data_IF_132577192027
#
_entry.id   IF_132577192027
#
_cell.length_a   1.000
_cell.length_b   1.000
_cell.length_c   1.000
_cell.angle_alpha   90.00
_cell.angle_beta   90.00
_cell.angle_gamma   90.00
#
_symmetry.space_group_name_H-M   'P 1'
#
loop_
_entity.id
_entity.type
_entity.pdbx_description
1 polymer ?
#
# COMPACT_ATOMS: atom_id res chain seq x y z
N UNK A 1 -13.11 -27.86 6.45
CA UNK A 1 -13.35 -28.22 4.98
C UNK A 1 -12.60 -29.39 4.69
N UNK A 2 -13.45 -31.12 4.43
CA UNK A 2 -12.46 -31.95 4.58
C UNK A 2 -10.94 -32.07 3.68
N UNK A 3 -10.14 -32.61 3.84
CA UNK A 3 -9.19 -32.30 3.32
C UNK A 3 -8.72 -33.00 1.38
N UNK A 4 -9.91 -33.84 1.30
CA UNK A 4 -9.91 -34.13 -0.23
C UNK A 4 -10.45 -33.33 -1.41
N UNK A 5 -11.31 -32.19 -0.63
CA UNK A 5 -12.13 -31.03 -1.24
C UNK A 5 -10.93 -30.14 -1.28
N UNK A 6 -10.15 -29.78 -0.70
CA UNK A 6 -9.19 -28.85 -0.66
C UNK A 6 -7.62 -29.51 -2.05
N UNK A 7 -7.31 -29.85 -1.66
CA UNK A 7 -6.57 -31.18 -3.01
C UNK A 7 -6.98 -31.12 -4.13
N UNK A 8 -8.41 -31.67 -4.28
CA UNK A 8 -8.99 -31.14 -5.91
C UNK A 8 -9.04 -29.85 -5.86
N UNK A 9 -9.81 -29.11 -5.47
CA UNK A 9 -9.06 -27.47 -5.79
C UNK A 9 -7.77 -27.16 -5.64
N UNK A 10 -6.85 -27.35 -4.80
CA UNK A 10 -5.41 -26.98 -5.55
C UNK A 10 -4.92 -27.20 -7.01
N UNK A 11 -5.27 -28.51 -7.48
CA UNK A 11 -5.23 -29.33 -8.71
C UNK A 11 -5.80 -28.30 -9.70
N UNK A 12 -7.25 -28.56 -9.14
CA UNK A 12 -7.63 -27.89 -10.54
C UNK A 12 -7.47 -25.96 -10.79
N UNK A 13 -7.17 -25.32 -9.85
CA UNK A 13 -6.15 -24.32 -9.78
C UNK A 13 -5.13 -24.27 -10.72
N UNK A 14 -4.14 -24.89 -9.55
CA UNK A 14 -3.17 -25.08 -10.59
C UNK A 14 -2.77 -25.39 -12.09
N UNK A 15 -3.80 -26.75 -12.46
CA UNK A 15 -3.67 -26.88 -14.40
C UNK A 15 -4.82 -25.88 -14.94
N UNK A 16 -5.47 -24.73 -14.73
CA UNK A 16 -5.62 -23.42 -15.14
C UNK A 16 -4.98 -22.94 -15.25
N UNK A 17 -3.73 -22.56 -14.69
CA UNK A 17 -3.03 -21.59 -14.98
C UNK A 17 -1.30 -22.21 -15.24
N UNK A 18 -1.13 -23.60 -15.39
CA UNK A 18 0.33 -24.17 -15.79
C UNK A 18 0.50 -23.70 -16.85
N UNK A 19 -0.27 -23.39 -18.37
CA UNK A 19 0.81 -22.71 -19.28
C UNK A 19 0.00 -21.36 -19.08
N UNK A 20 -0.43 -20.67 -18.52
CA UNK A 20 -0.36 -18.60 -18.38
C UNK A 20 1.20 -18.75 -18.39
N UNK A 21 1.27 -17.56 -19.45
CA UNK A 21 2.48 -16.82 -19.00
C UNK A 21 2.14 -15.57 -18.47
N UNK A 22 0.73 -14.70 -18.48
CA UNK A 22 0.32 -13.51 -17.76
C UNK A 22 -1.23 -14.03 -17.56
N UNK A 23 -1.44 -13.54 -16.09
CA UNK A 23 -2.70 -13.55 -15.64
C UNK A 23 -3.47 -12.31 -15.23
N UNK A 24 -4.40 -11.77 -15.70
CA UNK A 24 -5.01 -10.67 -15.84
C UNK A 24 -5.95 -10.21 -15.00
N UNK A 25 -6.13 -9.61 -13.84
CA UNK A 25 -6.89 -9.04 -12.98
C UNK A 25 -7.98 -7.95 -12.97
N UNK A 26 -9.54 -8.62 -13.38
CA UNK A 26 -10.26 -7.65 -13.76
C UNK A 26 -11.33 -7.65 -12.77
N UNK A 27 -11.27 -7.99 -11.76
CA UNK A 27 -11.93 -8.53 -10.84
C UNK A 27 -12.27 -7.47 -9.57
N UNK A 28 -11.75 -6.49 -9.80
CA UNK A 28 -12.02 -5.24 -9.09
C UNK A 28 -11.74 -5.38 -7.47
N UNK A 29 -11.21 -6.91 -6.92
CA UNK A 29 -11.08 -6.97 -5.89
C UNK A 29 -9.72 -7.38 -4.87
N UNK A 30 -9.75 -6.50 -3.70
CA UNK A 30 -8.05 -6.46 -3.27
C UNK A 30 -8.02 -7.69 -2.92
N UNK A 31 -9.22 -9.33 -2.51
CA UNK A 31 -8.28 -10.49 -2.03
C UNK A 31 -8.36 -11.46 -3.39
N UNK A 32 -8.70 -11.07 -4.11
CA UNK A 32 -8.47 -11.67 -5.67
C UNK A 32 -7.02 -10.83 -6.02
N UNK A 33 -6.57 -9.75 -6.01
CA UNK A 33 -5.09 -9.27 -6.20
C UNK A 33 -4.50 -9.74 -5.23
N UNK A 34 -4.80 -9.73 -4.07
CA UNK A 34 -3.57 -9.95 -3.03
C UNK A 34 -3.20 -11.99 -2.82
N UNK A 35 -3.95 -12.68 -3.24
CA UNK A 35 -4.20 -13.63 -3.69
C UNK A 35 -3.55 -13.85 -4.56
N UNK A 36 -3.80 -13.62 -6.11
CA UNK A 36 -2.78 -13.76 -6.87
C UNK A 36 -1.53 -13.41 -6.80
N UNK A 37 -0.85 -12.06 -6.03
CA UNK A 37 0.55 -11.24 -5.95
C UNK A 37 1.50 -13.24 -4.82
N UNK A 38 0.60 -13.71 -4.05
CA UNK A 38 0.90 -14.24 -2.61
C UNK A 38 0.96 -15.72 -2.86
N UNK A 39 0.16 -16.17 -3.35
CA UNK A 39 -0.04 -17.52 -3.48
C UNK A 39 1.06 -18.22 -4.78
N UNK A 40 1.86 -18.77 -4.50
CA UNK A 40 2.48 -19.48 -5.31
C UNK A 40 2.15 -20.85 -6.11
N UNK A 41 0.94 -21.09 -5.68
CA UNK A 41 -0.09 -22.27 -6.73
C UNK A 41 -0.15 -21.71 -8.13
N UNK A 42 0.17 -20.41 -8.54
CA UNK A 42 0.24 -19.91 -9.96
C UNK A 42 1.29 -19.53 -10.65
N UNK A 43 1.85 -20.25 -10.42
CA UNK A 43 3.73 -20.50 -10.92
C UNK A 43 4.25 -19.27 -11.38
N UNK A 44 5.12 -18.82 -12.16
CA UNK A 44 6.00 -17.83 -12.57
C UNK A 44 4.86 -17.33 -13.37
N UNK A 45 3.59 -17.25 -13.46
CA UNK A 45 3.14 -16.19 -14.73
C UNK A 45 3.31 -14.67 -14.32
N UNK A 46 3.39 -13.75 -15.40
CA UNK A 46 3.60 -12.52 -15.05
C UNK A 46 1.63 -12.32 -14.41
N UNK A 47 1.53 -11.66 -13.07
CA UNK A 47 0.17 -11.11 -12.82
C UNK A 47 0.33 -9.42 -13.74
N UNK A 48 -0.88 -8.63 -13.61
CA UNK A 48 -1.60 -7.60 -14.02
C UNK A 48 -2.80 -7.23 -13.35
N UNK A 49 -3.45 -6.78 -12.04
CA UNK A 49 -4.76 -5.92 -12.38
C UNK A 49 -4.42 -4.11 -13.02
N UNK A 50 -6.12 -4.39 -13.20
CA UNK A 50 -6.70 -3.28 -14.29
C UNK A 50 -7.96 -3.51 -13.28
N UNK A 51 -8.30 -1.74 -13.28
CA UNK A 51 -9.45 -1.52 -12.79
C UNK A 51 -10.08 -0.16 -12.87
N UNK A 52 -11.01 0.54 -12.99
CA UNK A 52 -11.80 1.72 -12.81
C UNK A 52 -11.70 2.45 -11.23
N UNK A 53 -11.53 3.81 -11.23
CA UNK A 53 -11.93 4.30 -9.97
C UNK A 53 -13.23 4.41 -9.41
N UNK A 54 -13.85 4.50 -9.02
CA UNK A 54 -15.00 4.79 -8.45
C UNK A 54 -16.34 5.73 -9.18
N UNK A 55 -15.49 6.23 -9.80
CA UNK A 55 -16.58 7.38 -10.75
C UNK A 55 -16.57 7.30 -12.26
N UNK A 56 -15.70 6.05 -12.65
CA UNK A 56 -15.41 5.12 -13.86
C UNK A 56 -15.14 6.11 -14.95
N UNK A 57 -14.17 7.18 -14.58
CA UNK A 57 -13.67 8.21 -15.47
C UNK A 57 -11.93 7.92 -15.71
N UNK A 58 -11.18 6.96 -14.95
CA UNK A 58 -9.91 6.87 -14.74
C UNK A 58 -9.47 5.25 -14.82
N UNK A 59 -8.82 4.81 -15.63
CA UNK A 59 -8.55 3.45 -15.86
C UNK A 59 -7.28 3.37 -14.64
N UNK A 60 -6.70 2.29 -13.79
CA UNK A 60 -5.56 2.37 -13.28
C UNK A 60 -5.00 1.06 -13.86
N UNK A 61 -3.69 0.44 -13.90
CA UNK A 61 -3.19 -0.50 -14.46
C UNK A 61 -2.13 -1.04 -13.12
N UNK A 62 -1.73 -2.17 -12.99
CA UNK A 62 -0.40 -2.66 -12.31
C UNK A 62 -0.24 -3.92 -13.28
N UNK A 63 1.28 -3.21 -13.21
CA UNK A 63 1.95 -4.75 -13.97
C UNK A 63 2.59 -5.04 -13.27
N UNK A 64 3.20 -6.30 -12.97
CA UNK A 64 4.23 -6.67 -12.60
C UNK A 64 5.59 -6.98 -13.73
N UNK A 65 6.93 -7.06 -13.46
CA UNK A 65 7.84 -7.13 -14.05
C UNK A 65 7.77 -8.66 -14.31
N UNK A 66 9.17 -8.97 -15.12
CA UNK A 66 9.24 -10.60 -15.77
C UNK A 66 9.44 -11.61 -14.93
N UNK A 67 10.44 -10.95 -13.16
CA UNK A 67 11.26 -11.26 -12.46
C UNK A 67 10.47 -11.12 -11.30
N UNK A 68 8.98 -10.95 -11.44
CA UNK A 68 7.84 -10.62 -10.30
C UNK A 68 8.93 -9.52 -9.12
N UNK A 69 9.55 -9.10 -9.36
CA UNK A 69 10.14 -8.47 -7.87
C UNK A 69 9.30 -6.97 -7.48
N UNK A 70 8.69 -6.67 -8.47
CA UNK A 70 7.21 -5.83 -7.99
C UNK A 70 6.20 -6.54 -8.06
N UNK A 71 6.02 -7.73 -7.23
CA UNK A 71 4.71 -8.13 -6.96
C UNK A 71 3.60 -7.09 -7.20
N UNK A 72 2.16 -7.65 -7.10
CA UNK A 72 0.93 -6.73 -7.86
C UNK A 72 0.95 -6.14 -6.08
N UNK A 73 0.63 -6.90 -5.30
CA UNK A 73 0.54 -6.25 -4.14
C UNK A 73 1.69 -5.19 -3.57
N UNK A 74 2.96 -5.22 -4.46
CA UNK A 74 4.13 -4.15 -3.78
C UNK A 74 3.40 -2.78 -4.59
N UNK A 75 3.00 -3.05 -5.73
CA UNK A 75 3.00 -2.38 -7.21
C UNK A 75 1.36 -1.34 -6.46
N UNK A 76 0.36 -1.89 -5.52
CA UNK A 76 -0.35 -1.98 -5.16
C UNK A 76 -0.75 -0.70 -3.90
N UNK A 77 0.68 -0.97 -3.23
CA UNK A 77 1.35 -0.02 -2.04
C UNK A 77 1.82 1.05 -2.47
N UNK A 78 2.40 1.24 -3.87
CA UNK A 78 3.03 2.03 -4.28
C UNK A 78 1.95 2.86 -4.96
N UNK A 79 1.18 2.79 -5.33
CA UNK A 79 -0.41 3.39 -5.70
C UNK A 79 -0.86 3.59 -4.51
N UNK A 80 -1.23 3.25 -3.37
CA UNK A 80 -1.75 3.90 -2.28
C UNK A 80 -0.88 4.74 -1.73
N UNK A 81 0.26 4.64 -1.83
CA UNK A 81 1.59 5.55 -1.48
C UNK A 81 1.63 7.44 -2.16
N UNK A 82 1.15 7.04 -3.64
CA UNK A 82 0.70 7.94 -4.74
C UNK A 82 -0.12 9.01 -4.54
N UNK A 83 -1.58 8.53 -4.31
CA UNK A 83 -3.04 8.74 -3.43
C UNK A 83 -2.57 9.85 -2.31
N UNK A 84 -1.81 9.19 -1.55
CA UNK A 84 -1.24 10.32 -0.90
C UNK A 84 -0.09 11.66 -1.20
N UNK A 85 0.66 11.36 -1.66
CA UNK A 85 1.44 12.80 -2.10
C UNK A 85 1.87 12.95 -3.81
N UNK A 86 0.85 12.47 -4.28
CA UNK A 86 0.84 12.99 -5.21
C UNK A 86 -0.53 14.13 -5.72
N UNK A 87 -0.75 15.36 -5.78
CA UNK A 87 -2.06 16.63 -5.60
C UNK A 87 -2.96 15.87 -6.75
N UNK A 88 -2.21 15.68 -8.04
CA UNK A 88 -2.74 15.32 -9.03
C UNK A 88 -4.20 13.89 -8.79
N UNK A 89 -3.94 12.96 -7.97
CA UNK A 89 -4.50 12.31 -7.23
C UNK A 89 -5.26 12.52 -6.08
N UNK A 90 -5.37 13.97 -5.45
CA UNK A 90 -6.27 14.06 -4.37
C UNK A 90 -7.95 13.69 -4.84
N UNK A 91 -8.24 13.67 -6.30
CA UNK A 91 -9.70 13.51 -6.24
C UNK A 91 -10.03 11.77 -6.69
N UNK A 92 -9.12 11.41 -6.89
CA UNK A 92 -9.21 9.85 -7.53
C UNK A 92 -10.02 8.78 -7.41
N UNK A 93 -9.80 8.63 -6.16
CA UNK A 93 -11.38 7.68 -5.30
C UNK A 93 -12.74 8.46 -4.81
N UNK A 94 -12.17 9.81 -5.22
CA UNK A 94 -13.87 10.25 -4.69
C UNK A 94 -15.31 9.71 -5.52
N UNK A 95 -16.34 9.28 -4.86
CA UNK A 95 -17.19 8.87 -5.49
C UNK A 95 -18.44 9.91 -5.84
N UNK A 96 -19.05 9.48 -7.10
CA UNK A 96 -19.97 9.88 -7.54
C UNK A 96 -21.20 10.28 -6.28
N UNK A 97 -22.07 11.13 -6.65
CA UNK A 97 -23.11 11.42 -5.97
C UNK A 97 -24.34 9.91 -6.30
N UNK A 98 -24.59 9.60 -4.83
CA UNK A 98 -25.19 8.15 -5.17
C UNK A 98 -26.89 8.55 -5.04
N UNK A 99 -27.15 7.96 -5.90
CA UNK A 99 -28.98 7.64 -5.51
C UNK A 99 -29.05 6.31 -5.27
N UNK A 100 -30.09 6.47 -4.09
CA UNK A 100 -30.48 5.49 -3.09
C UNK A 100 -31.60 4.75 -4.13
N UNK A 101 -31.40 3.62 -4.80
CA UNK A 101 -32.30 3.16 -4.87
C UNK A 101 -32.90 1.72 -3.85
N UNK A 102 -34.22 2.68 -3.46
CA UNK A 102 -34.84 1.43 -2.22
C UNK A 102 -34.76 0.09 -2.91
N UNK A 103 -34.29 -0.30 -1.91
CA UNK A 103 -33.70 -2.18 -1.88
C UNK A 103 -33.36 -2.76 -0.74
N UNK A 104 -33.47 -3.15 -0.11
CA UNK A 104 -33.15 -4.00 1.37
C UNK A 104 -32.28 -5.60 0.58
N UNK A 105 -31.43 -5.12 0.16
CA UNK A 105 -30.59 -6.14 -0.48
C UNK A 105 -29.27 -5.71 -0.45
N UNK A 106 -27.76 -6.52 -0.25
CA UNK A 106 -26.48 -5.70 -0.40
C UNK A 106 -25.73 -5.57 -1.44
N UNK A 107 -26.62 -5.03 -2.70
CA UNK A 107 -26.97 -4.72 -3.56
C UNK A 107 -27.53 -3.16 -3.91
N UNK A 108 -27.26 -2.50 -2.45
CA UNK A 108 -28.76 -1.36 -2.37
C UNK A 108 -27.52 0.69 -2.42
N UNK A 109 -26.29 -0.01 -3.49
CA UNK A 109 -25.40 1.16 -3.82
C UNK A 109 -24.42 0.83 -5.04
N UNK A 110 -24.99 0.71 -6.32
CA UNK A 110 -24.16 1.47 -7.49
C UNK A 110 -23.97 2.45 -7.73
N UNK A 111 -22.64 2.43 -8.13
CA UNK A 111 -22.29 3.95 -8.78
C UNK A 111 -22.87 4.00 -10.35
N UNK A 112 -23.67 5.52 -10.70
CA UNK A 112 -23.78 5.37 -12.04
C UNK A 112 -22.02 5.63 -12.90
N UNK A 113 -21.82 4.74 -13.68
CA UNK A 113 -20.53 4.77 -14.60
C UNK A 113 -21.52 4.85 -15.87
N UNK A 114 -20.58 5.86 -16.78
CA UNK A 114 -20.99 6.24 -18.17
C UNK A 114 -20.15 5.38 -18.76
N UNK A 115 -20.78 4.04 -19.41
CA UNK A 115 -20.66 3.20 -20.89
C UNK A 115 -19.35 3.55 -21.51
N UNK A 116 -19.89 5.01 -21.96
CA UNK A 116 -19.08 5.29 -22.97
C UNK A 116 -17.55 4.97 -22.52
N UNK A 117 -17.33 5.87 -21.31
CA UNK A 117 -15.80 5.91 -20.04
C UNK A 117 -15.45 4.67 -20.57
N UNK A 118 -16.35 3.38 -19.85
CA UNK A 118 -15.50 2.21 -20.09
C UNK A 118 -15.47 1.63 -20.85
N UNK A 119 -15.88 1.83 -22.01
CA UNK A 119 -15.61 1.43 -23.53
C UNK A 119 -14.21 1.69 -24.23
N UNK A 120 -13.89 3.13 -24.03
CA UNK A 120 -12.84 3.82 -24.18
C UNK A 120 -11.71 3.32 -22.95
N UNK A 121 -11.99 3.11 -21.64
CA UNK A 121 -10.62 3.14 -21.03
C UNK A 121 -10.47 1.58 -21.18
N UNK A 122 -11.72 0.48 -21.37
CA UNK A 122 -11.49 -1.01 -21.76
C UNK A 122 -10.19 -1.22 -22.83
N UNK A 123 -10.43 -0.28 -23.78
CA UNK A 123 -9.95 -0.08 -25.35
C UNK A 123 -8.36 0.03 -25.33
N UNK A 124 -8.50 0.90 -24.63
CA UNK A 124 -6.81 1.79 -23.36
C UNK A 124 -6.55 0.07 -22.97
N UNK A 125 -7.05 -0.28 -21.53
CA UNK A 125 -6.59 -1.46 -21.02
C UNK A 125 -5.99 -2.55 -22.07
N UNK A 126 -6.63 -2.69 -22.78
CA UNK A 126 -6.36 -3.84 -23.60
C UNK A 126 -5.60 -3.10 -25.06
N UNK A 127 -5.34 -2.13 -24.88
CA UNK A 127 -4.01 -1.92 -25.86
C UNK A 127 -2.61 -1.90 -25.05
N UNK A 128 -2.47 -1.58 -24.04
CA UNK A 128 -1.76 -1.27 -23.16
C UNK A 128 -0.90 -2.76 -22.26
N UNK A 129 -2.10 -3.68 -22.31
CA UNK A 129 -1.99 -5.27 -21.75
C UNK A 129 -1.14 -5.56 -23.02
N UNK A 130 -1.35 -5.47 -23.77
CA UNK A 130 -0.88 -5.89 -25.28
C UNK A 130 0.80 -5.46 -25.54
N UNK A 131 1.13 -3.88 -24.93
CA UNK A 131 2.68 -3.45 -25.75
C UNK A 131 3.04 -3.62 -23.85
N UNK A 132 2.46 -4.39 -22.94
CA UNK A 132 3.47 -3.79 -21.66
C UNK A 132 4.02 -5.62 -21.59
N UNK A 133 2.93 -6.56 -22.30
CA UNK A 133 3.34 -8.44 -22.38
C UNK A 133 4.71 -8.42 -23.66
N UNK A 134 5.13 -7.18 -24.47
CA UNK A 134 6.03 -7.28 -24.90
C UNK A 134 7.37 -6.63 -24.50
N UNK A 135 6.80 -6.35 -23.52
CA UNK A 135 8.09 -5.50 -22.52
C UNK A 135 8.29 -6.77 -20.91
N UNK A 136 9.38 -6.05 -20.48
CA UNK A 136 10.05 -7.06 -18.91
C UNK A 136 9.68 -6.12 -17.85
N UNK A 137 9.24 -4.95 -17.95
CA UNK A 137 9.10 -3.63 -16.95
C UNK A 137 7.87 -3.91 -16.23
N UNK A 138 8.16 -3.44 -14.76
CA UNK A 138 6.91 -3.18 -14.27
C UNK A 138 6.41 -1.83 -14.45
N UNK A 139 4.91 -1.87 -14.30
CA UNK A 139 4.56 -0.47 -14.12
C UNK A 139 3.05 -0.09 -13.23
N UNK A 140 2.80 0.85 -12.89
CA UNK A 140 2.12 1.57 -13.16
C UNK A 140 1.77 2.71 -13.45
N UNK A 141 0.49 2.74 -13.81
CA UNK A 141 -0.23 3.72 -14.84
C UNK A 141 -1.57 4.04 -14.75
N UNK A 142 -1.86 5.39 -14.99
CA UNK A 142 -3.27 6.00 -14.86
C UNK A 142 -3.60 6.54 -16.30
N UNK A 143 -4.90 6.19 -16.76
CA UNK A 143 -5.53 6.75 -17.49
C UNK A 143 -6.78 7.59 -17.39
N UNK A 144 -6.77 9.00 -17.79
CA UNK A 144 -7.84 9.72 -17.24
C UNK A 144 -8.29 10.66 -18.37
N UNK A 145 -10.05 10.43 -17.91
CA UNK A 145 -10.48 10.72 -19.40
C UNK A 145 -11.26 12.43 -18.64
N UNK A 146 -10.54 13.37 -19.57
CA UNK A 146 -10.76 15.12 -19.20
C UNK A 146 -12.43 15.11 -19.30
N UNK A 147 -13.39 15.36 -18.19
CA UNK A 147 -14.72 15.65 -18.36
C UNK A 147 -15.35 16.50 -19.44
N UNK A 148 -14.02 17.71 -19.55
CA UNK A 148 -15.02 18.73 -20.93
C UNK A 148 -14.71 18.46 -22.54
N UNK A 149 -13.87 17.66 -22.65
CA UNK A 149 -13.56 17.46 -23.90
C UNK A 149 -13.32 15.86 -24.54
N UNK A 150 -13.42 14.94 -23.22
CA UNK A 150 -12.90 13.25 -23.85
C UNK A 150 -11.69 13.34 -24.23
N UNK A 151 -10.92 13.71 -23.79
CA UNK A 151 -9.40 13.27 -24.23
C UNK A 151 -9.04 12.68 -22.67
N UNK A 152 -7.90 11.69 -23.30
CA UNK A 152 -7.28 10.95 -22.12
C UNK A 152 -6.12 11.52 -22.21
N UNK A 153 -6.03 11.85 -20.48
CA UNK A 153 -4.18 12.40 -19.64
C UNK A 153 -3.86 10.88 -19.59
N UNK A 154 -2.38 10.54 -19.34
CA UNK A 154 -1.75 9.88 -18.85
C UNK A 154 -0.74 10.34 -17.60
N UNK A 155 -1.04 9.93 -17.10
CA UNK A 155 -0.40 9.88 -15.57
C UNK A 155 0.52 8.84 -15.20
N UNK A 156 1.89 8.23 -15.79
CA UNK A 156 3.25 7.98 -15.09
C UNK A 156 3.51 7.46 -13.41
N UNK A 157 3.10 6.74 -12.69
CA UNK A 157 3.48 6.68 -11.42
C UNK A 157 4.77 5.78 -11.20
N UNK A 158 5.78 6.66 -10.88
CA UNK A 158 7.06 5.69 -10.50
C UNK A 158 7.06 4.57 -9.32
N UNK A 159 8.08 4.04 -10.10
CA UNK A 159 7.84 2.44 -9.07
C UNK A 159 9.16 2.92 -8.08
N UNK A 160 9.15 2.72 -6.92
CA UNK A 160 9.88 2.43 -5.85
C UNK A 160 10.29 1.34 -5.10
N UNK A 161 11.46 0.76 -4.60
CA UNK A 161 11.96 -0.04 -3.84
C UNK A 161 11.59 -0.93 -2.53
N UNK A 162 11.54 -1.95 -2.00
CA UNK A 162 11.09 -2.15 -1.11
C UNK A 162 12.32 -3.03 0.03
N UNK A 163 12.56 -2.19 1.23
CA UNK A 163 13.44 -3.22 2.15
C UNK A 163 12.18 -3.98 2.50
N UNK A 164 12.74 -5.76 2.66
CA UNK A 164 11.66 -6.55 3.72
C UNK A 164 12.63 -6.39 4.89
N UNK A 165 11.91 -6.95 6.02
CA UNK A 165 12.79 -6.66 7.72
C UNK A 165 11.92 -8.46 7.95
N UNK A 166 12.25 -9.62 8.57
CA UNK A 166 11.89 -10.76 8.96
C UNK A 166 11.36 -10.21 10.27
N UNK A 167 10.84 -9.95 11.00
CA UNK A 167 10.79 -9.67 12.27
C UNK A 167 9.82 -11.33 13.11
N UNK A 168 10.66 -12.48 13.92
CA UNK A 168 9.77 -13.30 14.30
C UNK A 168 8.66 -13.99 13.34
N UNK A 169 8.67 -14.11 11.74
CA UNK A 169 7.70 -14.70 11.06
C UNK A 169 7.16 -13.48 10.49
N UNK A 170 7.33 -12.17 11.12
CA UNK A 170 6.19 -11.17 10.65
C UNK A 170 7.03 -10.39 9.44
N UNK A 171 6.42 -10.68 7.99
CA UNK A 171 6.86 -9.66 7.40
C UNK A 171 6.87 -8.28 7.37
N UNK A 172 7.57 -7.57 6.84
CA UNK A 172 7.71 -6.28 7.33
C UNK A 172 8.27 -5.23 5.74
N UNK A 173 7.57 -4.80 5.22
CA UNK A 173 8.13 -4.20 3.67
C UNK A 173 7.83 -2.53 4.24
N UNK A 174 9.00 -1.75 3.95
CA UNK A 174 9.11 -0.46 4.06
C UNK A 174 9.45 -0.04 3.25
N UNK A 175 8.86 1.12 2.16
CA UNK A 175 9.05 1.40 0.84
C UNK A 175 10.16 2.37 0.92
N UNK A 176 11.17 2.42 0.19
CA UNK A 176 12.55 3.04 -0.03
C UNK A 176 12.25 4.39 -0.01
N UNK A 177 10.87 4.86 -0.14
CA UNK A 177 11.11 6.76 0.06
C UNK A 177 11.00 6.96 1.50
N UNK A 178 10.21 5.99 2.26
CA UNK A 178 10.27 6.18 3.36
C UNK A 178 10.96 6.54 3.99
N UNK A 179 12.34 5.03 4.17
CA UNK A 179 13.64 5.07 4.17
C UNK A 179 14.24 6.37 4.52
N UNK A 180 14.48 6.77 3.30
CA UNK A 180 14.50 7.69 2.64
C UNK A 180 13.84 9.35 3.09
N UNK A 181 13.06 9.78 3.50
CA UNK A 181 12.57 10.36 4.70
C UNK A 181 12.71 10.33 5.79
N UNK A 182 12.85 9.78 6.43
CA UNK A 182 13.53 8.88 7.71
C UNK A 182 14.99 9.16 7.79
N UNK A 183 16.04 9.51 7.01
CA UNK A 183 17.54 9.35 6.99
C UNK A 183 17.54 10.89 6.55
N UNK A 184 16.71 11.57 5.88
CA UNK A 184 16.52 13.18 5.73
C UNK A 184 16.40 13.54 7.09
N UNK A 185 15.33 13.69 7.49
CA UNK A 185 14.89 13.94 8.92
C UNK A 185 15.63 13.83 10.08
N UNK A 186 16.90 12.70 10.68
CA UNK A 186 17.88 12.37 11.39
C UNK A 186 18.89 13.05 10.06
N UNK A 187 19.39 13.30 9.62
CA UNK A 187 20.40 14.38 9.01
C UNK A 187 19.88 15.77 9.53
N UNK A 188 18.82 16.65 9.40
CA UNK A 188 18.16 17.52 9.56
C UNK A 188 18.06 17.89 11.13
N UNK A 189 17.86 16.80 12.04
CA UNK A 189 17.58 17.06 13.24
C UNK A 189 19.02 17.22 14.25
N UNK A 190 20.13 16.83 13.30
CA UNK A 190 21.55 17.26 13.63
C UNK A 190 21.92 16.44 14.95
N UNK A 191 22.15 16.90 16.41
CA UNK A 191 22.11 16.40 17.46
C UNK A 191 21.02 15.81 18.06
N UNK A 192 19.49 15.88 17.53
CA UNK A 192 18.49 15.97 18.21
C UNK A 192 17.81 14.69 18.02
N UNK A 193 17.33 13.94 18.91
CA UNK A 193 16.34 12.61 18.20
C UNK A 193 15.06 13.27 17.97
N UNK A 194 14.84 12.89 16.49
CA UNK A 194 13.65 13.13 16.02
C UNK A 194 12.94 11.73 15.55
N UNK A 195 11.74 11.76 14.89
CA UNK A 195 10.73 10.75 14.45
C UNK A 195 9.62 11.35 13.90
N UNK A 196 8.20 10.02 13.83
CA UNK A 196 6.91 10.24 13.10
C UNK A 196 6.37 9.11 13.35
N UNK A 197 5.55 9.28 12.53
CA UNK A 197 4.42 8.16 12.50
C UNK A 197 4.03 7.46 11.08
N UNK A 198 3.97 6.20 11.14
CA UNK A 198 3.85 5.40 9.65
C UNK A 198 2.34 4.79 9.50
N UNK A 199 2.07 5.09 8.42
CA UNK A 199 0.66 4.91 7.37
C UNK A 199 1.28 3.86 6.54
N UNK A 200 -0.09 2.65 6.10
CA UNK A 200 0.52 1.57 5.27
C UNK A 200 -1.00 0.62 5.68
N UNK A 201 -0.97 -0.50 4.82
CA UNK A 201 -1.48 -1.59 5.36
C UNK A 201 -0.81 -2.83 5.74
N UNK A 202 -1.61 -3.79 5.80
CA UNK A 202 -1.32 -4.54 6.41
C UNK A 202 -2.01 -6.38 6.23
N UNK A 203 -1.61 -7.20 6.10
CA UNK A 203 -2.57 -8.64 5.84
C UNK A 203 -2.01 -9.58 7.13
N UNK A 204 -2.86 -9.42 7.61
CA UNK A 204 -2.53 -10.65 8.73
C UNK A 204 -3.04 -11.90 9.04
N UNK A 205 -3.74 -12.34 7.70
CA UNK A 205 -3.81 -13.90 7.36
C UNK A 205 -2.54 -14.60 7.11
N UNK A 206 -1.69 -13.31 6.70
CA UNK A 206 -0.08 -13.71 6.05
C UNK A 206 0.87 -13.36 6.70
N UNK A 207 0.54 -12.63 7.58
CA UNK A 207 1.45 -11.43 8.98
C UNK A 207 2.24 -10.95 8.02
N UNK A 208 2.12 -10.07 7.26
CA UNK A 208 2.49 -9.26 6.19
C UNK A 208 2.19 -7.57 6.81
N UNK A 209 2.91 -6.56 6.86
CA UNK A 209 3.02 -5.36 7.14
C UNK A 209 3.34 -4.82 6.06
N UNK A 210 2.72 -3.69 5.59
CA UNK A 210 3.37 -2.67 4.50
C UNK A 210 3.18 -1.24 5.16
N UNK A 211 4.61 -0.51 5.43
CA UNK A 211 4.55 0.82 5.77
C UNK A 211 5.19 2.03 4.55
N UNK A 212 3.98 2.27 3.96
CA UNK A 212 3.96 3.09 2.47
C UNK A 212 4.00 4.47 2.80
N UNK A 213 4.26 5.32 3.68
CA UNK A 213 4.00 6.27 4.36
C UNK A 213 4.81 7.20 5.81
N UNK A 214 5.43 7.91 5.48
CA UNK A 214 5.53 8.59 7.24
C UNK A 214 5.13 9.68 7.24
N UNK A 215 4.60 10.39 8.37
CA UNK A 215 4.73 11.79 8.72
C UNK A 215 5.19 12.47 9.67
N UNK A 216 6.01 13.48 9.31
CA UNK A 216 7.15 13.76 10.41
C UNK A 216 6.50 14.13 11.87
N UNK A 217 7.18 13.98 12.67
CA UNK A 217 6.54 14.62 14.27
C UNK A 217 5.94 15.67 14.12
N UNK A 218 4.94 15.61 14.99
CA UNK A 218 4.09 16.97 15.38
C UNK A 218 4.91 17.93 16.16
N UNK A 219 4.40 19.12 15.83
CA UNK A 219 5.04 20.33 16.25
C UNK A 219 5.04 20.66 17.75
N UNK A 220 4.61 20.23 18.42
CA UNK A 220 4.50 19.68 19.98
C UNK A 220 5.03 18.91 20.55
N UNK A 221 5.67 18.11 19.52
CA UNK A 221 7.10 16.59 20.26
C UNK A 221 8.25 17.43 20.82
N UNK A 222 8.37 16.25 21.67
CA UNK A 222 10.07 17.01 22.58
C UNK A 222 10.62 16.65 22.23
N UNK A 223 11.90 16.93 21.59
CA UNK A 223 13.32 16.32 21.22
C UNK A 223 14.18 16.87 22.30
N UNK A 224 14.64 15.83 22.42
CA UNK A 224 16.17 15.79 22.98
C UNK A 224 17.36 14.98 22.14
N UNK A 225 18.47 15.22 23.01
CA UNK A 225 19.49 14.36 22.13
C UNK A 225 19.60 12.57 22.13
N UNK A 226 18.87 12.53 23.96
CA UNK A 226 18.71 11.02 23.83
C UNK A 226 17.27 10.80 24.54
N UNK A 227 16.62 11.75 23.69
CA UNK A 227 14.86 11.07 24.21
C UNK A 227 14.30 12.10 23.14
N UNK A 228 13.16 11.39 22.72
CA UNK A 228 12.16 11.74 21.91
C UNK A 228 10.54 11.56 22.38
N UNK A 229 9.94 12.50 22.45
CA UNK A 229 8.16 12.25 22.97
C UNK A 229 7.47 12.93 21.94
N UNK A 230 7.14 12.12 21.07
CA UNK A 230 5.63 12.23 19.83
C UNK A 230 4.73 13.36 20.44
N UNK A 231 4.51 14.34 20.18
CA UNK A 231 3.18 14.85 20.23
C UNK A 231 2.11 14.85 19.25
N UNK A 232 0.95 14.88 19.68
CA UNK A 232 -0.45 14.68 18.60
C UNK A 232 -0.81 15.39 17.86
N UNK A 233 -0.58 16.54 18.06
CA UNK A 233 -0.71 17.94 17.53
C UNK A 233 -1.35 17.55 16.03
N UNK A 234 -2.11 18.12 15.18
CA UNK A 234 -2.73 17.81 13.48
C UNK A 234 -2.78 16.14 13.09
N UNK A 235 -2.58 14.92 13.71
CA UNK A 235 -2.12 13.45 13.34
C UNK A 235 -3.98 13.64 12.87
N UNK A 236 -4.81 13.83 13.66
CA UNK A 236 -6.22 14.09 13.52
C UNK A 236 -6.54 14.06 12.34
N UNK A 237 -6.25 14.97 11.57
CA UNK A 237 -6.70 15.93 10.28
C UNK A 237 -5.40 15.33 9.37
N UNK A 238 -4.43 14.71 9.89
CA UNK A 238 -3.42 13.94 8.47
C UNK A 238 -4.08 12.62 8.25
N UNK A 239 -4.78 12.09 9.61
CA UNK A 239 -5.39 10.38 9.59
C UNK A 239 -6.47 10.46 8.56
N UNK A 240 -7.31 11.81 8.95
CA UNK A 240 -8.75 12.48 8.13
C UNK A 240 -8.41 12.27 6.50
N UNK A 241 -7.37 13.19 6.11
CA UNK A 241 -7.16 13.46 4.88
C UNK A 241 -6.56 12.11 3.86
N UNK A 242 -5.64 11.13 4.55
CA UNK A 242 -5.06 10.34 4.49
C UNK A 242 -6.72 8.87 3.79
N UNK A 243 -6.99 8.76 4.84
CA UNK A 243 -8.46 8.05 5.01
C UNK A 243 -9.13 8.47 3.75
N UNK A 244 -9.58 10.06 3.33
CA UNK A 244 -10.79 10.22 2.17
C UNK A 244 -9.57 10.48 1.00
N UNK A 245 -8.02 10.03 0.65
CA UNK A 245 -7.81 10.07 -0.74
C UNK A 245 -7.65 8.49 -0.72
N UNK A 246 -7.07 7.84 0.19
CA UNK A 246 -7.34 6.62 -0.06
C UNK A 246 -8.50 5.51 0.06
N UNK A 247 -9.61 6.11 0.46
CA UNK A 247 -11.03 5.44 0.23
C UNK A 247 -10.58 4.14 1.45
N UNK A 248 -10.01 4.68 3.05
CA UNK A 248 -9.75 3.83 4.20
C UNK A 248 -9.65 2.22 4.43
N UNK A 249 -8.36 2.66 2.98
CA UNK A 249 -7.51 1.63 3.09
C UNK A 249 -6.37 1.41 3.46
N UNK A 250 -5.90 2.75 3.85
CA UNK A 250 -4.31 3.23 4.51
C UNK A 250 -5.03 3.36 6.01
N UNK A 251 -3.69 2.63 6.97
CA UNK A 251 -3.89 3.10 8.58
C UNK A 251 -2.87 3.28 8.84
N UNK A 252 -2.81 3.83 9.98
CA UNK A 252 -1.99 4.13 11.14
C UNK A 252 -1.09 2.76 11.62
N UNK A 253 0.28 2.50 11.53
CA UNK A 253 0.78 1.51 11.83
C UNK A 253 1.64 1.41 12.91
N UNK A 254 2.27 2.78 13.33
CA UNK A 254 3.13 3.02 14.73
C UNK A 254 4.26 4.09 14.19
N UNK A 255 5.03 3.67 14.99
CA UNK A 255 6.15 5.03 15.23
C UNK A 255 7.45 4.50 15.13
N UNK A 256 8.49 5.65 14.52
CA UNK A 256 9.63 5.46 13.94
C UNK A 256 10.37 6.92 14.73
N UNK A 257 11.37 6.80 15.08
CA UNK A 257 12.57 7.77 15.82
C UNK A 257 13.92 7.88 15.04
N UNK A 258 14.81 8.31 15.85
CA UNK A 258 16.04 8.87 15.13
C UNK A 258 17.13 8.41 16.16
N UNK A 259 18.33 7.56 16.02
CA UNK A 259 19.62 7.58 16.90
C UNK A 259 20.34 8.84 16.57
N UNK A 260 20.72 10.27 16.41
CA UNK A 260 21.22 10.81 15.73
C UNK A 260 22.82 10.99 15.21
N UNK A 261 23.55 10.33 16.22
CA UNK A 261 25.02 9.83 16.09
C UNK A 261 25.47 8.46 17.07
N UNK A 262 24.18 7.54 17.01
CA UNK A 262 24.58 6.36 17.80
C UNK A 262 23.93 5.00 16.59
N UNK A 263 24.21 4.15 17.28
CA UNK A 263 23.14 2.93 16.49
C UNK A 263 22.08 2.98 16.62
N UNK A 264 21.49 2.06 15.70
CA UNK A 264 20.06 1.78 15.66
C UNK A 264 19.66 0.97 16.55
N UNK A 265 20.04 0.14 17.34
CA UNK A 265 19.90 -0.40 18.46
C UNK A 265 18.92 0.18 19.65
N UNK A 266 17.91 -0.31 19.89
CA UNK A 266 17.07 0.08 20.98
C UNK A 266 17.75 -0.03 22.54
N UNK A 267 17.38 1.20 22.80
CA UNK A 267 17.36 1.45 24.28
C UNK A 267 16.80 0.51 25.27
N UNK A 268 16.65 0.24 26.39
CA UNK A 268 15.70 -0.49 27.63
C UNK A 268 14.57 0.32 27.04
N UNK A 269 14.44 1.77 27.26
CA UNK A 269 13.02 2.84 27.00
C UNK A 269 12.36 2.09 25.90
N UNK A 270 12.98 2.43 24.95
CA UNK A 270 12.41 2.08 23.84
C UNK A 270 11.70 0.39 23.50
N UNK A 271 12.34 -0.64 23.96
CA UNK A 271 12.00 -1.80 24.20
C UNK A 271 10.14 -1.94 24.97
N UNK A 272 10.49 -1.61 26.45
CA UNK A 272 9.30 -0.67 27.19
C UNK A 272 8.08 -0.06 26.40
N UNK A 273 8.33 1.25 25.77
CA UNK A 273 7.63 1.65 25.08
C UNK A 273 6.71 0.71 23.71
N UNK A 274 7.60 0.04 23.41
CA UNK A 274 7.21 -1.26 22.36
C UNK A 274 6.23 -2.37 22.81
N UNK A 275 6.32 -2.58 24.15
CA UNK A 275 5.88 -3.58 24.56
C UNK A 275 4.56 -3.32 25.22
N UNK A 276 4.59 -1.88 25.86
CA UNK A 276 3.35 -1.23 25.91
C UNK A 276 2.71 -0.80 24.60
N UNK A 277 2.90 -0.17 23.37
CA UNK A 277 2.24 0.23 22.46
C UNK A 277 1.62 -1.51 21.85
N UNK A 278 2.71 -2.00 21.51
CA UNK A 278 2.42 -2.84 20.72
C UNK A 278 1.20 -3.80 21.38
N UNK A 279 1.20 -4.09 22.71
CA UNK A 279 -0.16 -4.72 23.44
C UNK A 279 -1.16 -4.17 23.49
N UNK A 280 -1.22 -2.62 23.28
CA UNK A 280 -2.65 -1.82 22.99
C UNK A 280 -2.77 -1.70 22.06
N UNK A 281 -2.39 -2.17 20.94
CA UNK A 281 -3.20 -2.08 19.23
C UNK A 281 -3.09 -3.49 19.11
N UNK A 282 -2.40 -4.38 19.69
CA UNK A 282 -3.15 -5.82 19.27
C UNK A 282 -4.66 -5.95 20.42
N UNK A 283 -4.85 -5.49 21.32
CA UNK A 283 -5.92 -5.62 22.01
C UNK A 283 -6.92 -4.97 21.28
N UNK A 284 -6.46 -4.27 20.12
CA UNK A 284 -7.69 -3.28 18.97
C UNK A 284 -7.75 -3.85 17.68
N UNK A 285 -6.76 -5.02 17.52
CA UNK A 285 -6.71 -5.95 16.77
C UNK A 285 -6.08 -4.95 15.19
N UNK A 286 -4.88 -4.88 15.71
CA UNK A 286 -4.12 -3.81 14.84
C UNK A 286 -2.61 -4.03 14.86
N UNK A 287 -1.66 -4.14 13.73
CA UNK A 287 -0.81 -4.39 13.84
C UNK A 287 0.17 -3.25 14.54
N UNK A 288 1.25 -3.11 15.16
CA UNK A 288 2.26 -1.98 15.69
C UNK A 288 3.93 -1.92 15.03
N UNK A 289 4.43 -1.39 14.44
CA UNK A 289 5.37 -1.15 13.94
C UNK A 289 6.32 -0.07 14.65
N UNK A 290 7.47 -0.22 15.11
CA UNK A 290 8.83 0.55 15.78
C UNK A 290 9.89 0.45 14.52
N UNK A 291 10.50 1.56 14.76
CA UNK A 291 11.51 1.71 13.89
C UNK A 291 12.45 2.95 14.39
N UNK A 292 13.99 2.09 14.67
CA UNK A 292 14.76 2.76 14.82
C UNK A 292 15.80 3.28 13.50
N UNK A 293 16.45 5.03 13.29
CA UNK A 293 17.61 5.08 12.16
C UNK A 293 18.59 5.66 13.15
N UNK A 294 19.52 4.77 12.69
CA UNK A 294 21.00 5.34 13.17
C UNK A 294 22.00 5.24 11.70
N UNK A 295 22.99 5.23 12.53
CA UNK A 295 24.34 5.40 11.10
C UNK A 295 24.75 3.89 10.72
N UNK A 296 24.51 3.21 11.53
CA UNK A 296 24.28 1.66 10.92
C UNK A 296 22.91 1.44 9.77
N UNK A 297 22.54 2.23 9.74
CA UNK A 297 20.65 2.01 8.95
C UNK A 297 19.53 1.70 9.76
N UNK A 298 18.53 1.02 9.48
CA UNK A 298 17.23 0.81 10.04
C UNK A 298 16.66 -0.32 10.66
N UNK A 299 16.84 -0.36 12.33
CA UNK A 299 16.21 -1.33 13.19
C UNK A 299 14.82 -0.96 12.93
N UNK A 300 13.85 -2.46 12.44
CA UNK A 300 12.82 -2.57 12.55
C UNK A 300 12.16 -3.55 13.88
N UNK A 301 10.89 -3.77 14.72
CA UNK A 301 10.34 -4.19 15.30
C UNK A 301 8.89 -4.21 15.25
N UNK A 302 7.92 -5.11 15.10
CA UNK A 302 7.10 -5.54 14.74
C UNK A 302 6.16 -6.54 15.32
N UNK A 303 4.50 -6.35 15.48
CA UNK A 303 3.60 -6.92 15.94
C UNK A 303 2.74 -7.38 14.98
N UNK A 304 1.79 -8.46 14.75
CA UNK A 304 0.49 -8.08 13.63
C UNK A 304 -0.61 -9.30 13.93
#
# INVERSE_FOLDING_TARGET
MPEGVKLTRLFHKQRAFENADLIIDASTSIAVERNLALDNSYGDARRSSVFLNPKGTELVLLYEDTERKYRLDLLEMTYYRMLIVDERLNDHLSVSEKQRTNSFSCRAESSIIDYDNVGLLASIASQQLKKLYASNDAKIAIWRISAGNSVVDYINIPLSDWQLFDINGVKVYIINDVISIMKEQRLSSGTLETGGVFFGCYDKDRQIIYVLHSHPAPIDSKHGPTSFVRGCNGLKEVQDSINLKTYYQVRYLGEWHSHPSGSNTPSTLDKKQFDEMSTDHLLQNIPFVQAIIGDNGVYVNALI
#
